data_IF_535468092557
#
_entry.id   IF_535468092557
#
_cell.length_a   1.000
_cell.length_b   1.000
_cell.length_c   1.000
_cell.angle_alpha   90.00
_cell.angle_beta   90.00
_cell.angle_gamma   90.00
#
_symmetry.space_group_name_H-M   'P 1'
#
loop_
_entity.id
_entity.type
_entity.pdbx_description
1 polymer ?
#
# COMPACT_ATOMS: atom_id res chain seq x y z
N UNK A 1 6.66 11.64 11.14
CA UNK A 1 6.42 10.35 9.74
C UNK A 1 5.63 9.66 9.63
N UNK A 2 5.27 8.95 10.74
CA UNK A 2 3.85 8.75 10.40
C UNK A 2 2.37 9.38 9.77
N UNK A 3 2.40 10.83 11.00
CA UNK A 3 1.27 11.71 10.28
C UNK A 3 1.59 12.05 8.98
N UNK A 4 2.92 12.20 8.70
CA UNK A 4 2.64 13.21 7.27
C UNK A 4 2.86 12.09 6.15
N UNK A 5 3.13 10.89 6.48
CA UNK A 5 2.67 10.04 5.14
C UNK A 5 1.45 9.55 5.20
N UNK A 6 0.56 9.41 6.03
CA UNK A 6 -1.06 9.67 6.43
C UNK A 6 -1.49 10.76 5.80
N UNK A 7 -0.84 12.40 5.92
CA UNK A 7 -1.65 13.68 5.33
C UNK A 7 -1.21 13.58 4.20
N UNK A 8 -0.21 13.28 3.39
CA UNK A 8 0.51 13.07 1.96
C UNK A 8 -0.59 11.92 1.08
N UNK A 9 -1.24 10.82 1.82
CA UNK A 9 -1.80 9.82 1.36
C UNK A 9 -3.41 9.91 1.08
N UNK A 10 -3.86 10.82 2.25
CA UNK A 10 -5.15 11.31 2.22
C UNK A 10 -4.93 12.73 1.24
N UNK A 11 -4.44 13.66 1.11
CA UNK A 11 -4.27 14.03 -0.22
C UNK A 11 -4.80 13.93 -1.41
N UNK A 12 -3.48 12.75 -1.90
CA UNK A 12 -3.82 11.98 -2.91
C UNK A 12 -5.08 11.46 -3.19
N UNK A 13 -5.68 10.57 -2.24
CA UNK A 13 -6.94 10.14 -2.16
C UNK A 13 -8.06 10.57 -2.13
N UNK A 14 -7.95 11.69 -1.19
CA UNK A 14 -9.14 12.89 -1.69
C UNK A 14 -9.59 13.02 -2.73
N UNK A 15 -9.13 13.41 -3.83
CA UNK A 15 -9.43 13.59 -5.12
C UNK A 15 -10.42 12.71 -5.89
N UNK A 16 -10.00 11.14 -5.51
CA UNK A 16 -10.30 10.22 -6.33
C UNK A 16 -11.64 9.35 -5.43
N UNK A 17 -11.24 9.52 -3.98
CA UNK A 17 -12.35 8.70 -3.16
C UNK A 17 -13.59 10.09 -2.33
N UNK A 18 -14.64 9.73 -2.35
CA UNK A 18 -16.26 10.31 -1.71
C UNK A 18 -15.91 9.74 -0.91
N UNK A 19 -15.20 10.00 0.44
CA UNK A 19 -15.03 9.18 1.95
C UNK A 19 -15.21 10.64 2.60
N UNK A 20 -15.90 10.57 4.22
CA UNK A 20 -15.76 11.18 4.88
C UNK A 20 -14.15 11.11 5.63
N UNK A 21 -13.51 12.82 6.04
CA UNK A 21 -12.60 12.49 6.49
C UNK A 21 -11.97 11.09 7.51
N UNK A 22 -12.79 10.98 7.94
CA UNK A 22 -12.34 9.63 9.28
C UNK A 22 -12.15 8.67 8.71
N UNK A 23 -13.45 8.08 7.46
CA UNK A 23 -13.22 7.13 6.83
C UNK A 23 -11.79 7.01 6.02
N UNK A 24 -11.71 8.39 5.39
CA UNK A 24 -10.44 8.32 4.32
C UNK A 24 -9.25 8.18 5.31
N UNK A 25 -9.12 8.70 6.17
CA UNK A 25 -8.42 8.71 7.72
C UNK A 25 -7.85 7.23 8.19
N UNK A 26 -8.84 6.59 8.02
CA UNK A 26 -8.51 5.24 8.45
C UNK A 26 -8.43 4.13 7.50
N UNK A 27 -8.54 4.89 6.03
CA UNK A 27 -8.54 3.87 4.74
C UNK A 27 -6.74 4.07 4.93
N UNK A 28 -6.59 5.55 4.99
CA UNK A 28 -5.02 5.54 4.56
C UNK A 28 -3.57 4.72 5.90
N UNK A 29 -4.43 5.04 7.11
CA UNK A 29 -3.89 4.09 8.07
C UNK A 29 -4.39 2.62 7.92
N UNK A 30 -5.02 1.91 7.43
CA UNK A 30 -5.20 0.41 6.88
C UNK A 30 -3.81 0.22 5.48
N UNK A 31 -4.02 1.28 4.66
CA UNK A 31 -2.75 1.08 3.84
C UNK A 31 -1.05 1.17 4.46
N UNK A 32 -0.96 1.72 5.16
CA UNK A 32 0.39 2.05 5.88
C UNK A 32 0.44 1.39 6.59
N UNK A 33 -0.62 0.35 7.60
CA UNK A 33 -0.49 -0.30 8.36
C UNK A 33 -0.41 -1.73 7.69
N UNK A 34 -0.39 -2.09 6.20
CA UNK A 34 -0.32 -3.04 5.67
C UNK A 34 0.63 -3.17 5.07
N UNK A 35 1.61 -2.07 4.22
CA UNK A 35 2.43 -2.34 3.93
C UNK A 35 3.84 -2.16 4.62
N UNK A 36 3.49 -1.80 6.60
CA UNK A 36 4.29 -1.94 7.24
C UNK A 36 4.33 -3.46 7.87
N UNK A 37 3.38 -3.89 7.91
CA UNK A 37 3.59 -5.74 8.30
C UNK A 37 4.19 -6.25 7.39
N UNK A 38 5.21 -6.55 7.10
CA UNK A 38 6.21 -7.43 6.45
C UNK A 38 5.62 -9.28 5.92
N UNK A 39 4.33 -9.00 6.92
CA UNK A 39 4.29 -10.25 6.48
C UNK A 39 2.35 -10.87 5.91
N UNK A 40 2.64 -10.12 4.55
CA UNK A 40 1.20 -10.20 3.92
C UNK A 40 0.77 -11.88 2.67
N UNK A 41 0.16 -12.53 3.21
CA UNK A 41 0.20 -13.71 1.93
C UNK A 41 0.46 -13.11 0.69
N UNK A 42 0.95 -13.22 -0.45
CA UNK A 42 1.03 -12.83 -1.04
C UNK A 42 0.13 -13.82 -2.11
N UNK A 43 0.32 -14.85 -2.47
CA UNK A 43 -1.22 -15.68 -2.91
C UNK A 43 -2.84 -15.26 -2.98
N UNK A 44 -2.76 -14.58 -1.61
CA UNK A 44 -4.21 -14.24 -1.43
C UNK A 44 -4.08 -12.29 -1.86
N UNK A 45 -3.48 -11.92 -1.84
CA UNK A 45 -3.37 -10.92 -2.64
C UNK A 45 -3.39 -10.88 -4.25
N UNK A 46 -2.77 -11.92 -5.05
CA UNK A 46 -2.75 -12.16 -5.91
C UNK A 46 -3.94 -12.45 -6.82
N UNK A 47 -5.03 -13.63 -5.73
CA UNK A 47 -6.26 -14.03 -6.47
C UNK A 47 -6.96 -12.28 -6.55
N UNK A 48 -6.85 -11.34 -5.47
CA UNK A 48 -7.55 -10.12 -5.67
C UNK A 48 -6.93 -9.40 -6.75
N UNK A 49 -6.03 -9.16 -7.16
CA UNK A 49 -6.23 -8.15 -8.17
C UNK A 49 -6.43 -7.92 -9.52
N UNK A 50 -7.40 -7.55 -9.95
CA UNK A 50 -7.97 -7.29 -11.16
C UNK A 50 -7.23 -7.07 -12.48
N UNK A 51 -6.58 -8.46 -12.72
CA UNK A 51 -5.22 -8.99 -13.94
C UNK A 51 -6.30 -10.18 -14.80
N UNK A 52 -5.41 -9.66 -16.47
CA UNK A 52 -5.52 -10.58 -16.83
C UNK A 52 -4.40 -11.93 -16.83
N UNK A 53 -3.43 -11.51 -15.93
CA UNK A 53 -2.34 -12.34 -16.20
C UNK A 53 -2.82 -13.34 -15.16
N UNK A 54 -2.08 -14.85 -15.16
CA UNK A 54 -2.25 -15.77 -14.60
C UNK A 54 -1.63 -15.64 -13.12
N UNK A 55 -2.75 -16.00 -12.07
CA UNK A 55 -2.38 -16.00 -10.53
C UNK A 55 -0.58 -15.81 -9.99
N UNK A 56 -0.10 -17.17 -10.87
CA UNK A 56 1.23 -17.12 -10.64
C UNK A 56 2.16 -16.67 -11.11
N UNK A 57 2.09 -15.21 -11.95
CA UNK A 57 2.44 -14.60 -12.95
C UNK A 57 2.65 -13.10 -11.86
N UNK A 58 1.31 -12.94 -11.66
CA UNK A 58 1.22 -12.15 -10.04
C UNK A 58 1.71 -12.21 -9.06
N UNK A 59 1.37 -13.74 -8.75
CA UNK A 59 2.33 -14.20 -7.96
C UNK A 59 4.14 -13.65 -7.94
N UNK A 60 4.74 -14.47 -8.66
CA UNK A 60 6.13 -13.39 -9.09
C UNK A 60 6.54 -12.40 -9.14
N UNK A 61 5.32 -11.66 -9.40
CA UNK A 61 5.84 -10.21 -9.34
C UNK A 61 5.79 -9.47 -8.02
N UNK A 62 4.45 -9.75 -7.31
CA UNK A 62 4.40 -9.33 -6.39
C UNK A 62 5.78 -9.81 -5.30
N UNK A 63 6.37 -11.16 -5.26
CA UNK A 63 7.11 -11.68 -4.55
C UNK A 63 8.62 -10.82 -5.19
N UNK A 64 8.97 -10.44 -6.50
CA UNK A 64 10.26 -9.32 -6.99
C UNK A 64 10.42 -8.26 -6.94
N UNK A 65 8.92 -7.81 -6.14
CA UNK A 65 8.29 -6.40 -5.89
C UNK A 65 9.39 -5.97 -4.32
N UNK A 66 8.49 -7.65 -3.75
CA UNK A 66 9.15 -7.33 -2.10
C UNK A 66 10.36 -7.76 -2.19
N UNK A 67 10.60 -8.78 -2.84
CA UNK A 67 12.60 -9.11 -2.59
C UNK A 67 13.36 -7.37 -3.57
N UNK A 68 13.04 -6.63 -3.97
CA UNK A 68 14.11 -5.55 -4.55
C UNK A 68 13.53 -4.44 -3.70
N UNK A 69 12.07 -4.01 -3.09
CA UNK A 69 11.72 -2.91 -2.56
C UNK A 69 11.77 -3.28 -0.80
N UNK A 70 12.92 -2.83 -0.47
CA UNK A 70 13.11 -2.99 0.85
C UNK A 70 12.86 -1.45 1.81
N UNK A 71 11.67 -1.58 2.31
CA UNK A 71 11.15 -0.41 2.27
C UNK A 71 11.84 0.36 3.92
N UNK A 72 12.64 -0.50 4.59
CA UNK A 72 13.19 0.04 5.04
C UNK A 72 12.28 1.03 6.94
N UNK A 73 12.92 1.58 7.52
CA UNK A 73 12.38 1.98 8.65
C UNK A 73 11.55 3.16 7.95
N UNK A 74 12.44 3.95 7.17
CA UNK A 74 12.31 5.38 6.78
C UNK A 74 11.21 5.40 5.39
N UNK A 75 11.25 4.20 4.43
CA UNK A 75 10.44 4.38 3.63
C UNK A 75 9.48 5.51 2.96
N UNK A 76 8.49 5.84 4.58
CA UNK A 76 7.18 6.56 4.28
C UNK A 76 7.86 8.54 4.13
N UNK A 77 9.30 8.60 4.42
CA UNK A 77 9.78 9.63 4.33
C UNK A 77 9.63 10.23 2.97
N UNK A 78 10.07 9.28 2.04
CA UNK A 78 10.03 9.23 0.51
C UNK A 78 8.49 10.30 -0.21
N UNK A 79 7.68 9.61 1.04
CA UNK A 79 6.29 10.36 0.53
C UNK A 79 6.20 11.96 0.84
N UNK A 80 7.20 12.30 1.47
CA UNK A 80 7.20 13.37 2.33
C UNK A 80 7.99 15.00 1.64
N UNK A 81 8.56 14.28 0.42
CA UNK A 81 9.02 15.34 -0.88
C UNK A 81 8.62 15.49 -1.76
#
# INVERSE_FOLDING_TARGET
MIRTALDTLQQKLSAGLSLSHSRLETLCLLVIGIASVRTVNLSHISSEMPTQAKLESTYRRLQRFFQHVCLGQDWSARLVV
#
